data_IF_301474631743
#
_entry.id   IF_301474631743
#
_cell.length_a   1.000
_cell.length_b   1.000
_cell.length_c   1.000
_cell.angle_alpha   90.00
_cell.angle_beta   90.00
_cell.angle_gamma   90.00
#
_symmetry.space_group_name_H-M   'P 1'
#
loop_
_entity.id
_entity.type
_entity.pdbx_description
1 polymer ?
#
# COMPACT_ATOMS: atom_id res chain seq x y z
N UNK A 1 0.35 -5.49 2.82
CA UNK A 1 -1.09 -4.91 3.75
C UNK A 1 -1.42 -6.00 4.63
N UNK A 2 -1.89 -5.61 5.81
CA UNK A 2 -1.90 -6.58 7.01
C UNK A 2 -3.55 -6.13 7.90
N UNK A 3 -4.45 -7.43 8.37
CA UNK A 3 -5.67 -7.04 8.86
C UNK A 3 -5.09 -7.40 10.22
N UNK A 4 -6.09 -6.91 11.09
CA UNK A 4 -6.17 -6.62 12.72
C UNK A 4 -7.26 -5.99 12.86
N UNK A 5 -8.38 -6.69 13.76
CA UNK A 5 -9.03 -6.37 14.32
C UNK A 5 -10.42 -5.55 14.05
N UNK A 6 -10.39 -5.99 12.53
CA UNK A 6 -11.55 -5.42 11.49
C UNK A 6 -11.12 -4.26 10.26
N UNK A 7 -9.71 -4.17 10.43
CA UNK A 7 -9.17 -2.57 10.18
C UNK A 7 -8.16 -3.76 9.18
N UNK A 8 -8.13 -2.95 7.68
CA UNK A 8 -7.45 -3.19 6.98
C UNK A 8 -5.82 -2.03 6.69
N UNK A 9 -4.78 -2.98 6.58
CA UNK A 9 -3.83 -1.79 6.96
C UNK A 9 -2.56 -1.79 5.71
N UNK A 10 -2.94 -0.82 4.96
CA UNK A 10 -1.85 -0.46 3.41
C UNK A 10 -1.02 0.38 3.54
N UNK A 11 0.33 -0.47 3.98
CA UNK A 11 1.64 0.48 3.85
C UNK A 11 2.05 0.78 2.41
N UNK A 12 3.02 2.00 2.41
CA UNK A 12 3.71 2.16 1.44
C UNK A 12 5.30 1.02 1.43
N UNK A 13 5.45 1.32 -0.04
CA UNK A 13 6.95 0.28 0.15
C UNK A 13 8.06 0.70 0.45
N UNK A 14 8.52 0.07 1.63
CA UNK A 14 9.60 0.65 2.37
C UNK A 14 9.27 1.53 3.82
N UNK A 15 7.25 1.56 3.78
CA UNK A 15 7.24 2.82 4.81
C UNK A 15 6.57 1.91 6.46
N UNK A 16 7.25 2.66 7.05
CA UNK A 16 6.60 2.04 8.37
C UNK A 16 4.81 2.66 8.70
N UNK A 17 4.58 1.88 10.46
CA UNK A 17 3.58 2.43 10.24
C UNK A 17 2.42 3.96 10.43
N UNK A 18 3.76 4.68 10.57
CA UNK A 18 3.47 6.20 10.62
C UNK A 18 3.08 6.54 8.97
N UNK A 19 3.06 5.86 8.22
CA UNK A 19 2.99 6.16 6.49
C UNK A 19 1.43 5.02 5.87
N UNK A 20 1.24 4.01 7.27
CA UNK A 20 0.48 3.31 6.90
C UNK A 20 -1.36 3.67 6.74
N UNK A 21 -1.73 3.87 5.84
CA UNK A 21 -3.14 4.23 5.47
C UNK A 21 -4.11 2.82 6.16
N UNK A 22 -5.29 3.53 6.84
CA UNK A 22 -5.67 2.35 7.78
C UNK A 22 -7.46 2.82 7.66
N UNK A 23 -7.83 1.85 6.92
CA UNK A 23 -9.70 1.80 6.96
C UNK A 23 -10.42 0.04 6.95
N UNK A 24 -11.53 0.46 7.79
CA UNK A 24 -12.27 -0.83 8.10
C UNK A 24 -13.02 -1.45 6.38
N UNK A 25 -12.74 -0.50 5.69
CA UNK A 25 -13.52 -1.28 4.33
C UNK A 25 -12.00 -1.90 2.84
N UNK A 26 -12.93 -2.73 2.48
CA UNK A 26 -11.72 -3.36 1.84
C UNK A 26 -11.73 -3.11 0.77
N UNK A 27 -12.89 -2.27 -0.07
CA UNK A 27 -12.95 -1.88 -1.11
C UNK A 27 -11.66 -0.37 -1.02
N UNK A 28 -11.69 0.16 -0.16
CA UNK A 28 -11.21 1.24 0.01
C UNK A 28 -9.65 0.96 0.33
N UNK A 29 -9.21 -0.32 1.30
CA UNK A 29 -7.90 -0.69 1.28
C UNK A 29 -7.18 -1.21 -0.10
N UNK A 30 -8.19 -1.79 -1.10
CA UNK A 30 -7.70 -2.31 -1.85
C UNK A 30 -7.12 -1.04 -3.29
N UNK A 31 -7.98 0.18 -3.08
CA UNK A 31 -8.01 1.25 -3.71
C UNK A 31 -6.85 2.19 -3.86
N UNK A 32 -6.40 2.01 -2.29
CA UNK A 32 -5.36 2.74 -1.56
C UNK A 32 -3.92 1.63 -1.39
N UNK A 33 -4.36 0.68 -1.88
CA UNK A 33 -3.35 -0.33 -2.32
C UNK A 33 -2.63 0.18 -3.79
N UNK A 34 -3.49 -0.04 -4.81
CA UNK A 34 -3.37 -0.14 -5.97
C UNK A 34 -2.50 1.29 -6.45
N UNK A 35 -3.55 2.52 -5.50
CA UNK A 35 -2.42 3.73 -5.84
C UNK A 35 -1.00 4.00 -5.18
N UNK A 36 -0.75 3.26 -3.64
CA UNK A 36 0.56 3.36 -3.76
C UNK A 36 1.71 2.15 -4.05
N UNK A 37 0.93 1.02 -4.98
CA UNK A 37 1.66 0.15 -5.76
C UNK A 37 2.34 0.80 -7.39
N UNK A 38 2.17 1.95 -7.34
CA UNK A 38 2.14 2.75 -9.31
C UNK A 38 3.59 2.95 -9.16
N UNK A 39 3.69 2.84 -10.16
CA UNK A 39 5.51 3.04 -10.38
C UNK A 39 6.29 4.09 -9.76
N UNK A 40 5.71 5.19 -9.92
CA UNK A 40 5.83 6.21 -9.83
C UNK A 40 5.89 6.30 -8.27
N UNK A 41 5.92 5.69 -7.43
CA UNK A 41 6.15 5.71 -6.25
C UNK A 41 7.13 4.69 -5.98
N UNK A 42 7.30 4.02 -7.08
CA UNK A 42 8.08 2.50 -6.54
C UNK A 42 9.67 3.08 -6.83
N UNK A 43 10.85 2.42 -6.62
CA UNK A 43 12.24 2.55 -6.95
C UNK A 43 12.31 2.19 -8.08
N UNK A 44 13.44 2.78 -8.58
CA UNK A 44 13.02 2.62 -10.46
C UNK A 44 13.92 2.00 -10.76
N UNK A 45 14.36 1.14 -10.32
CA UNK A 45 14.97 0.03 -10.60
C UNK A 45 14.13 -1.42 -10.54
N UNK A 46 12.84 -1.12 -10.15
CA UNK A 46 12.17 -2.76 -9.51
C UNK A 46 10.77 -2.54 -11.17
N UNK A 47 10.81 -1.18 -11.66
CA UNK A 47 10.21 -1.30 -12.78
C UNK A 47 10.71 -1.22 -13.75
N UNK A 48 12.19 -1.74 -13.49
CA UNK A 48 13.19 -1.73 -15.14
C UNK A 48 12.10 -2.92 -15.48
N UNK A 49 11.32 -2.98 -16.59
CA UNK A 49 10.80 -3.75 -17.82
C UNK A 49 12.27 -4.30 -18.61
N UNK A 50 12.96 -5.56 -18.61
CA UNK A 50 13.69 -5.88 -19.48
C UNK A 50 13.27 -5.43 -21.03
#
# INVERSE_FOLDING_TARGET
>A
MSKRGGSHRVNHFGGGPETAYVTPDLDEALRAGLSMARPKHLPKNWCMLR
#
